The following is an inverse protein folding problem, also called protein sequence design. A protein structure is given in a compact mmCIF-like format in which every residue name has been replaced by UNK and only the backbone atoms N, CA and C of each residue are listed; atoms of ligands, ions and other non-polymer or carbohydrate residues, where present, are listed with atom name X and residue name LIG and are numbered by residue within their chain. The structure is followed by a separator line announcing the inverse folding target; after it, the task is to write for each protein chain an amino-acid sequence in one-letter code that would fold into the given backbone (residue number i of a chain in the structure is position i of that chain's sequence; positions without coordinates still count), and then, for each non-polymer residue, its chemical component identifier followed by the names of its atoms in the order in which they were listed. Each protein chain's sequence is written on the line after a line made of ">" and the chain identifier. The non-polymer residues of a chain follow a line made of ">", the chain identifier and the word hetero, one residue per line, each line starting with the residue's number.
data_IF_832037345036
#
_entry.id   IF_832037345036
#
_cell.length_a   1.000
_cell.length_b   1.000
_cell.length_c   1.000
_cell.angle_alpha   90.00
_cell.angle_beta   90.00
_cell.angle_gamma   90.00
#
_symmetry.space_group_name_H-M   'P 1'
#
loop_
_entity.id
_entity.type
_entity.pdbx_description
1 polymer ?
#
# COMPACT_ATOMS: atom_id res chain seq x y z
N UNK A 1 4.01 3.42 -4.83
CA UNK A 1 3.22 2.48 -5.67
C UNK A 1 2.14 2.38 -5.62
N UNK A 2 1.44 2.36 -4.32
CA UNK A 2 0.12 1.89 -3.80
C UNK A 2 -0.70 3.33 -3.90
N UNK A 3 0.21 4.05 -3.26
CA UNK A 3 -0.12 5.66 -3.16
C UNK A 3 -0.11 6.20 -4.41
N UNK A 4 0.35 6.18 -5.39
CA UNK A 4 0.03 6.57 -6.59
C UNK A 4 -1.55 6.13 -7.63
N UNK A 5 -1.34 4.96 -7.14
CA UNK A 5 -3.42 4.42 -7.95
C UNK A 5 -3.85 4.64 -6.83
N UNK A 6 -3.81 4.92 -5.63
CA UNK A 6 -4.78 5.60 -4.57
C UNK A 6 -5.28 6.74 -4.78
N UNK A 7 -4.38 7.66 -5.66
CA UNK A 7 -4.39 9.38 -5.45
C UNK A 7 -5.50 9.36 -6.76
N UNK A 8 -5.13 8.74 -8.16
CA UNK A 8 -5.48 8.72 -9.31
C UNK A 8 -7.36 8.05 -9.27
N UNK A 9 -7.19 7.01 -8.49
CA UNK A 9 -8.69 5.71 -8.95
C UNK A 9 -9.86 6.55 -8.05
N UNK A 10 -9.85 7.35 -7.01
CA UNK A 10 -10.70 8.43 -6.86
C UNK A 10 -10.93 9.47 -7.89
N UNK A 11 -10.43 9.71 -8.71
CA UNK A 11 -11.05 10.34 -9.94
C UNK A 11 -11.32 9.92 -11.14
N UNK A 12 -11.46 8.77 -11.30
CA UNK A 12 -12.20 8.16 -11.88
C UNK A 12 -13.62 7.19 -11.36
N UNK A 13 -13.41 6.58 -10.37
CA UNK A 13 -14.27 5.67 -9.72
C UNK A 13 -14.10 6.32 -8.11
N UNK A 14 -15.46 6.00 -7.81
CA UNK A 14 -15.91 5.83 -6.13
C UNK A 14 -16.84 5.17 -5.79
N UNK A 15 -16.58 4.40 -4.63
CA UNK A 15 -17.58 3.44 -3.98
C UNK A 15 -19.04 4.08 -3.74
N UNK A 16 -19.97 3.16 -4.42
CA UNK A 16 -21.41 4.07 -4.06
C UNK A 16 -21.54 3.25 -2.68
N UNK A 17 -22.04 4.15 -1.87
CA UNK A 17 -22.95 4.26 -0.49
C UNK A 17 -21.82 5.22 0.38
N UNK A 18 -22.06 5.03 1.42
CA UNK A 18 -21.66 5.46 3.05
C UNK A 18 -20.71 4.97 3.31
N UNK A 19 -20.01 6.00 3.58
CA UNK A 19 -18.20 5.81 4.08
C UNK A 19 -18.52 5.68 5.69
N UNK A 20 -19.25 6.75 6.00
CA UNK A 20 -19.74 6.19 7.86
C UNK A 20 -21.05 6.21 8.08
N UNK A 21 -22.04 5.34 7.73
CA UNK A 21 -23.18 5.26 8.29
C UNK A 21 -23.66 5.82 9.47
N UNK A 22 -22.84 6.03 10.41
CA UNK A 22 -23.41 6.89 11.69
C UNK A 22 -23.10 8.38 11.58
N UNK A 23 -22.01 8.63 10.72
CA UNK A 23 -22.06 10.12 10.14
C UNK A 23 -22.83 10.41 8.98
N UNK A 24 -23.62 9.78 8.84
CA UNK A 24 -24.34 10.00 7.18
C UNK A 24 -23.13 10.44 6.18
N UNK A 25 -21.78 10.33 6.13
CA UNK A 25 -21.04 10.57 5.08
C UNK A 25 -21.28 9.52 4.25
N UNK A 26 -20.98 10.10 2.86
CA UNK A 26 -21.13 9.17 1.54
C UNK A 26 -19.50 8.96 0.83
N UNK A 27 -18.99 8.49 0.51
CA UNK A 27 -17.67 8.18 -0.52
C UNK A 27 -17.78 9.08 -1.60
N UNK A 28 -19.02 9.80 -1.98
CA UNK A 28 -19.17 10.53 -3.15
C UNK A 28 -18.84 12.10 -2.48
N UNK A 29 -19.02 12.54 -1.05
CA UNK A 29 -18.85 13.59 -0.20
C UNK A 29 -16.67 13.70 0.20
N UNK A 30 -16.45 12.73 0.30
CA UNK A 30 -15.03 12.82 0.11
C UNK A 30 -14.03 13.53 -0.99
N UNK A 31 -13.24 14.62 -0.87
CA UNK A 31 -12.57 15.34 -1.74
C UNK A 31 -11.86 14.63 -2.15
N UNK A 32 -11.16 14.60 -3.51
CA UNK A 32 -10.04 13.98 -4.61
C UNK A 32 -8.45 14.71 -3.37
N UNK A 33 -7.73 13.49 -3.47
CA UNK A 33 -6.54 14.26 -2.69
C UNK A 33 -6.01 14.60 -1.48
N UNK A 34 -5.41 15.26 -1.09
CA UNK A 34 -4.84 15.60 0.38
C UNK A 34 -6.34 16.30 1.29
N UNK A 35 -7.43 16.99 0.65
CA UNK A 35 -8.19 16.88 1.16
C UNK A 35 -8.91 16.21 2.00
N UNK A 36 -9.12 14.64 1.19
CA UNK A 36 -9.77 13.60 1.89
C UNK A 36 -9.55 13.19 3.45
N UNK A 37 -7.98 13.71 3.42
CA UNK A 37 -7.99 13.07 4.64
C UNK A 37 -8.26 14.02 5.32
N UNK A 38 -8.95 14.68 5.38
CA UNK A 38 -9.73 16.14 6.96
C UNK A 38 -11.17 15.72 6.52
N UNK A 39 -11.76 14.77 5.87
CA UNK A 39 -12.69 14.06 5.90
C UNK A 39 -13.28 12.65 5.88
N UNK A 40 -11.99 11.94 6.56
CA UNK A 40 -11.80 10.60 7.09
C UNK A 40 -12.17 10.82 8.71
N UNK A 41 -13.17 9.95 9.17
CA UNK A 41 -13.49 9.85 10.76
C UNK A 41 -12.27 9.66 11.21
N UNK A 42 -12.10 9.70 12.43
CA UNK A 42 -10.95 9.61 13.30
C UNK A 42 -10.96 8.22 13.77
N UNK A 43 -11.92 7.53 14.20
CA UNK A 43 -12.19 6.00 14.21
C UNK A 43 -11.49 5.15 13.15
N UNK A 44 -11.69 5.39 11.48
CA UNK A 44 -11.77 5.18 10.16
C UNK A 44 -10.23 5.47 9.97
N UNK A 45 -9.24 6.25 10.45
CA UNK A 45 -8.29 6.63 10.19
C UNK A 45 -7.43 5.72 11.15
N UNK A 46 -7.85 5.52 12.66
CA UNK A 46 -7.58 5.14 13.94
C UNK A 46 -7.50 3.14 13.10
N UNK A 47 -8.66 2.87 12.70
CA UNK A 47 -8.77 1.69 12.00
C UNK A 47 -7.81 0.92 11.13
N UNK A 48 -7.57 1.57 10.09
CA UNK A 48 -6.61 1.88 9.29
C UNK A 48 -4.66 1.83 10.03
N UNK A 49 -4.77 2.46 10.72
CA UNK A 49 -3.53 2.27 11.12
C UNK A 49 -3.31 1.43 12.19
N UNK A 50 -4.22 0.84 12.83
CA UNK A 50 -4.78 -0.48 13.58
C UNK A 50 -3.80 -1.45 12.91
N UNK A 51 -4.44 -1.55 11.63
CA UNK A 51 -4.75 -2.79 10.82
C UNK A 51 -3.46 -3.17 9.95
N UNK A 52 -2.92 -1.69 9.48
CA UNK A 52 -1.29 -1.46 9.13
C UNK A 52 -0.12 -1.51 10.01
N UNK A 53 -0.58 -1.65 11.51
CA UNK A 53 0.42 -1.84 12.23
C UNK A 53 0.08 -3.43 13.03
N UNK A 54 -0.92 -3.70 12.87
CA UNK A 54 -1.05 -5.51 12.87
C UNK A 54 -0.28 -6.15 11.72
N UNK A 55 -0.43 -5.53 10.19
CA UNK A 55 0.23 -6.26 9.78
C UNK A 55 1.44 -6.36 9.53
N UNK A 56 1.88 -5.60 9.83
CA UNK A 56 3.94 -5.29 9.77
C UNK A 56 4.26 -5.94 10.61
N UNK A 57 3.40 -6.19 11.85
CA UNK A 57 3.87 -6.98 13.19
C UNK A 57 3.37 -8.45 13.17
N UNK A 58 2.39 -8.98 12.56
CA UNK A 58 2.24 -9.93 12.31
C UNK A 58 2.54 -10.81 11.14
N UNK A 59 2.73 -10.62 10.11
CA UNK A 59 3.02 -10.82 8.77
C UNK A 59 1.61 -11.21 8.35
N UNK A 60 0.49 -11.07 8.60
CA UNK A 60 -0.64 -11.74 8.13
C UNK A 60 -1.20 -12.17 7.06
N UNK A 61 -0.34 -11.80 5.51
CA UNK A 61 -0.77 -11.97 4.85
C UNK A 61 -0.01 -13.35 4.22
N UNK A 62 1.10 -13.59 4.98
CA UNK A 62 2.43 -14.48 4.73
C UNK A 62 1.97 -16.42 4.23
N UNK A 63 2.67 -16.53 3.51
CA UNK A 63 2.93 -17.85 3.41
C UNK A 63 3.24 -18.47 4.21
N UNK A 64 2.90 -19.79 5.33
CA UNK A 64 3.73 -20.41 6.30
C UNK A 64 4.50 -20.71 5.68
N UNK A 65 6.47 -20.35 7.11
CA UNK A 65 7.49 -21.10 6.80
C UNK A 65 8.62 -20.92 5.37
N UNK A 66 8.85 -20.04 5.04
CA UNK A 66 10.20 -20.28 3.61
C UNK A 66 10.82 -19.80 4.68
N UNK A 67 12.16 -20.45 4.83
CA UNK A 67 13.67 -20.47 5.17
C UNK A 67 14.15 -19.30 4.55
N UNK A 68 13.86 -18.78 3.44
CA UNK A 68 14.36 -17.90 2.66
C UNK A 68 13.45 -16.28 2.66
N UNK A 69 12.13 -16.44 3.35
CA UNK A 69 11.47 -15.29 3.14
C UNK A 69 11.84 -14.60 4.65
N UNK A 70 10.88 -12.99 4.83
CA UNK A 70 11.19 -12.62 5.91
C UNK A 70 9.78 -13.30 6.65
N UNK A 71 9.69 -14.55 7.15
CA UNK A 71 8.63 -14.87 7.94
C UNK A 71 9.04 -14.36 9.43
N UNK A 72 7.38 -14.84 10.22
CA UNK A 72 7.73 -14.67 11.21
C UNK A 72 8.82 -15.27 12.08
N UNK A 73 9.35 -14.35 12.98
CA UNK A 73 10.16 -15.20 13.78
C UNK A 73 9.61 -16.27 14.41
N UNK A 74 10.92 -17.38 14.17
CA UNK A 74 10.62 -18.56 15.41
C UNK A 74 9.90 -18.53 16.91
N UNK A 75 8.39 -18.73 16.85
CA UNK A 75 7.68 -19.01 18.38
C UNK A 75 6.71 -17.70 18.15
N UNK A 76 7.16 -16.58 17.40
CA UNK A 76 6.46 -15.56 17.71
C UNK A 76 5.36 -14.88 16.67
N UNK A 77 4.72 -14.03 17.24
CA UNK A 77 3.59 -13.44 15.68
C UNK A 77 4.79 -12.16 16.02
N UNK A 78 5.61 -11.78 15.46
CA UNK A 78 6.27 -10.97 15.22
C UNK A 78 7.24 -11.28 14.01
N UNK A 79 7.42 -10.58 13.01
CA UNK A 79 8.24 -10.61 11.67
C UNK A 79 9.73 -10.20 11.86
N UNK A 80 10.27 -11.59 11.63
CA UNK A 80 11.68 -11.39 10.99
C UNK A 80 11.98 -9.50 10.76
N UNK A 81 13.14 -9.73 11.51
CA UNK A 81 13.94 -8.24 12.02
C UNK A 81 14.29 -8.05 10.29
N UNK A 82 14.61 -6.83 9.69
CA UNK A 82 15.38 -6.44 8.32
C UNK A 82 17.27 -6.72 8.80
N UNK A 83 17.28 -7.24 9.92
CA UNK A 83 18.93 -7.54 10.44
C UNK A 83 19.20 -9.18 10.92
N UNK A 84 17.95 -10.12 10.29
CA UNK A 84 17.95 -11.26 10.13
C UNK A 84 17.80 -11.92 9.36
N UNK A 85 18.48 -13.26 9.04
CA UNK A 85 19.24 -13.73 7.26
C UNK A 85 18.01 -14.31 6.08
N UNK A 86 17.23 -13.23 5.88
CA UNK A 86 16.13 -13.30 5.28
C UNK A 86 16.32 -12.13 3.85
N UNK A 87 16.30 -12.11 2.53
CA UNK A 87 16.12 -11.72 1.40
C UNK A 87 14.96 -10.34 1.56
N UNK A 88 15.86 -9.14 2.04
CA UNK A 88 14.85 -7.88 1.64
C UNK A 88 13.92 -7.77 0.88
N UNK A 89 12.52 -7.56 1.35
CA UNK A 89 11.28 -7.21 0.39
C UNK A 89 10.84 -8.71 -0.16
N UNK A 90 11.35 -10.03 0.46
CA UNK A 90 10.69 -11.13 0.00
C UNK A 90 9.98 -11.31 1.03
N UNK A 91 8.61 -11.57 1.21
CA UNK A 91 7.29 -12.26 2.12
C UNK A 91 6.96 -13.45 1.76
N UNK A 92 7.82 -14.06 0.88
CA UNK A 92 7.54 -15.37 0.45
C UNK A 92 5.98 -15.80 0.03
N UNK A 93 5.16 -14.79 -0.46
CA UNK A 93 4.07 -14.76 -1.18
C UNK A 93 4.66 -15.20 -2.63
N UNK A 94 5.26 -14.79 -3.27
CA UNK A 94 5.29 -15.11 -4.66
C UNK A 94 4.86 -13.43 -5.52
N UNK A 95 5.38 -13.76 -6.77
CA UNK A 95 4.85 -12.94 -8.07
C UNK A 95 3.82 -13.25 -8.57
N UNK A 96 2.43 -12.18 -8.65
CA UNK A 96 1.66 -11.93 -7.91
C UNK A 96 1.16 -12.59 -7.05
N UNK A 97 1.07 -12.19 -6.01
CA UNK A 97 0.77 -13.51 -4.59
C UNK A 97 -0.11 -14.57 -4.86
N UNK A 98 -1.32 -15.15 -6.12
CA UNK A 98 -1.56 -16.16 -6.92
C UNK A 98 -0.93 -16.65 -7.92
N UNK A 99 -0.18 -16.27 -8.69
CA UNK A 99 0.70 -16.87 -9.71
C UNK A 99 2.15 -17.33 -9.40
N UNK A 100 2.41 -17.58 -8.29
CA UNK A 100 3.49 -18.43 -7.68
C UNK A 100 4.86 -17.56 -7.70
N UNK A 101 6.08 -18.11 -7.64
CA UNK A 101 7.46 -18.05 -7.38
C UNK A 101 7.52 -18.00 -8.61
N UNK A 102 8.88 -16.68 -9.08
CA UNK A 102 9.65 -16.67 -10.43
C UNK A 102 10.77 -17.66 -10.29
N UNK A 103 10.41 -18.74 -10.74
CA UNK A 103 12.13 -19.52 -10.96
C UNK A 103 13.33 -19.77 -11.31
N UNK A 104 12.99 -19.05 -12.04
CA UNK A 104 13.99 -18.60 -13.15
C UNK A 104 15.34 -16.85 -13.35
N UNK A 105 16.32 -17.43 -12.82
CA UNK A 105 17.08 -16.19 -12.22
C UNK A 105 16.48 -15.25 -12.70
N UNK A 106 17.10 -15.32 -14.13
CA UNK A 106 17.61 -14.05 -14.89
C UNK A 106 16.33 -13.81 -15.26
N UNK A 107 15.02 -13.59 -15.12
CA UNK A 107 13.55 -13.32 -15.14
C UNK A 107 13.18 -12.62 -13.72
N UNK A 108 13.77 -13.28 -13.04
CA UNK A 108 13.34 -12.58 -11.60
C UNK A 108 14.12 -11.62 -11.59
N UNK A 109 15.55 -11.25 -11.95
CA UNK A 109 16.28 -10.16 -11.29
C UNK A 109 15.48 -9.00 -12.46
N UNK A 110 15.29 -9.42 -13.61
CA UNK A 110 14.39 -8.51 -14.70
C UNK A 110 12.64 -7.93 -13.84
N UNK A 111 12.46 -8.46 -13.25
CA UNK A 111 11.02 -7.93 -12.51
C UNK A 111 11.68 -7.66 -11.67
N UNK A 112 12.95 -7.88 -10.56
CA UNK A 112 12.75 -6.83 -9.28
C UNK A 112 13.34 -5.65 -9.88
N UNK A 113 14.24 -5.93 -10.48
CA UNK A 113 14.68 -4.54 -11.19
C UNK A 113 13.42 -3.56 -11.70
N UNK A 114 12.64 -4.29 -12.08
CA UNK A 114 11.54 -3.05 -13.22
C UNK A 114 10.80 -2.88 -11.84
N UNK A 115 10.30 -3.12 -10.94
CA UNK A 115 9.80 -3.11 -9.32
C UNK A 115 10.42 -2.05 -8.39
N UNK A 116 11.54 -1.97 -8.94
CA UNK A 116 12.15 -1.07 -8.40
C UNK A 116 12.34 0.36 -8.98
N UNK A 117 12.56 0.39 -9.87
CA UNK A 117 12.17 1.28 -11.44
C UNK A 117 10.96 1.82 -11.06
N UNK A 118 9.87 0.83 -11.43
CA UNK A 118 8.41 1.98 -10.99
C UNK A 118 8.09 2.31 -9.61
N UNK A 119 8.85 1.77 -8.28
CA UNK A 119 8.78 2.14 -6.70
C UNK A 119 9.25 3.70 -6.77
N UNK A 120 10.87 4.03 -7.82
CA UNK A 120 11.34 5.28 -7.96
C UNK A 120 10.62 6.07 -8.39
N UNK A 121 9.98 5.46 -9.53
CA UNK A 121 9.21 6.55 -10.20
C UNK A 121 7.89 6.88 -9.68
N UNK A 122 7.14 6.00 -8.71
CA UNK A 122 6.38 6.41 -8.52
C UNK A 122 6.36 7.29 -6.91
N UNK A 123 7.31 7.06 -6.24
CA UNK A 123 7.93 8.50 -5.18
C UNK A 123 8.38 9.53 -6.07
N UNK A 124 8.75 9.81 -6.73
CA UNK A 124 8.61 10.65 -7.72
C UNK A 124 7.23 11.80 -8.13
N UNK A 125 6.46 10.80 -8.73
CA UNK A 125 4.88 11.00 -9.02
C UNK A 125 4.00 11.45 -7.85
N UNK A 126 4.06 10.74 -6.41
CA UNK A 126 3.59 10.69 -6.10
C UNK A 126 3.76 12.55 -5.01
N UNK A 127 5.24 12.84 -4.93
CA UNK A 127 5.49 13.91 -4.57
C UNK A 127 5.16 15.15 -5.82
N UNK A 128 4.97 14.82 -6.75
CA UNK A 128 4.89 15.80 -7.73
C UNK A 128 3.36 16.04 -7.66
N UNK A 129 2.48 15.25 -7.42
CA UNK A 129 1.28 15.33 -7.32
C UNK A 129 0.21 15.56 -6.34
N UNK A 130 1.20 15.86 -5.09
CA UNK A 130 1.00 16.61 -3.56
C UNK A 130 1.46 18.28 -3.76
N UNK A 131 2.64 17.93 -4.37
CA UNK A 131 2.63 19.52 -4.63
C UNK A 131 2.29 20.67 -4.90
N UNK A 132 1.45 19.61 -6.46
CA UNK A 132 0.50 20.34 -7.60
C UNK A 132 -0.89 20.65 -6.34
N UNK A 133 -1.50 19.44 -5.51
CA UNK A 133 -2.63 19.83 -5.07
C UNK A 133 -2.40 20.63 -3.93
N UNK A 134 -1.11 20.68 -3.08
CA UNK A 134 -0.90 21.79 -1.60
C UNK A 134 -0.94 22.81 -2.65
N UNK A 135 -0.51 23.69 -3.84
CA UNK A 135 -0.47 25.14 -4.49
C UNK A 135 -1.84 25.26 -5.17
N UNK A 136 -2.38 24.25 -5.85
CA UNK A 136 -3.51 24.69 -6.63
C UNK A 136 -4.69 24.44 -6.23
N UNK A 137 -4.44 23.83 -4.51
CA UNK A 137 -5.95 23.66 -3.70
C UNK A 137 -6.83 22.91 -4.09
N UNK A 138 -6.32 22.19 -5.52
CA UNK A 138 -7.31 21.17 -5.92
C UNK A 138 -6.37 19.81 -6.48
N UNK A 139 -6.89 18.84 -6.58
CA UNK A 139 -6.34 17.23 -6.70
C UNK A 139 -6.01 17.04 -8.50
N UNK A 140 -4.78 16.67 -9.17
CA UNK A 140 -5.13 16.61 -10.46
C UNK A 140 -6.00 16.26 -10.99
N UNK A 141 -6.77 16.89 -12.42
CA UNK A 141 -7.40 16.48 -12.94
C UNK A 141 -9.27 16.71 -12.56
N UNK A 142 -8.80 17.82 -11.74
CA UNK A 142 -10.25 18.71 -11.24
C UNK A 142 -10.31 20.28 -11.89
N UNK A 143 -9.84 20.33 -12.91
CA UNK A 143 -9.37 21.46 -13.78
C UNK A 143 -10.61 20.94 -15.17
#
# INVERSE_FOLDING_TARGET
>A
MYATMGYIVPEYFKFPGFLSPSLGLKFSDVPNGLAALSKIPVLGGAQIIAFCGLIETTGFFQAASTTDGRGPREGQFAMKDSTEAAEPGNYGVGFPTFLGKVDDPETRKSKLAAELANGRLAMMAIIGMFFQDGLTGSAWGDW
#
